data_IF_917900449840
#
_entry.id   IF_917900449840
#
_cell.length_a   1.000
_cell.length_b   1.000
_cell.length_c   1.000
_cell.angle_alpha   90.00
_cell.angle_beta   90.00
_cell.angle_gamma   90.00
#
_symmetry.space_group_name_H-M   'P 1'
#
loop_
_entity.id
_entity.type
_entity.pdbx_description
1 polymer ?
#
# COMPACT_ATOMS: atom_id res chain seq x y z
N UNK A 1 20.52 -15.69 -26.37
CA UNK A 1 19.30 -14.09 -25.48
C UNK A 1 20.29 -14.16 -24.34
N UNK A 2 20.40 -12.58 -24.52
CA UNK A 2 20.98 -12.01 -23.97
C UNK A 2 21.04 -12.18 -22.59
N UNK A 3 22.62 -12.43 -21.52
CA UNK A 3 22.82 -12.21 -20.32
C UNK A 3 22.06 -11.14 -19.07
N UNK A 4 22.04 -10.10 -20.31
CA UNK A 4 21.26 -8.73 -19.32
C UNK A 4 19.93 -8.93 -19.04
N UNK A 5 18.67 -9.90 -20.04
CA UNK A 5 17.57 -9.94 -19.36
C UNK A 5 16.99 -10.68 -18.40
N UNK A 6 18.05 -11.96 -18.39
CA UNK A 6 18.19 -12.79 -17.31
C UNK A 6 18.39 -12.89 -16.30
N UNK A 7 19.10 -11.65 -15.98
CA UNK A 7 19.68 -10.53 -14.88
C UNK A 7 18.68 -9.81 -13.97
N UNK A 8 18.15 -9.11 -15.23
CA UNK A 8 16.95 -7.97 -14.80
C UNK A 8 15.49 -9.44 -14.41
N UNK A 9 15.35 -10.32 -14.78
CA UNK A 9 14.34 -11.22 -14.55
C UNK A 9 14.11 -11.58 -12.83
N UNK A 10 15.84 -12.28 -12.59
CA UNK A 10 16.46 -12.76 -11.47
C UNK A 10 16.28 -11.53 -10.17
N UNK A 11 16.61 -9.93 -10.84
CA UNK A 11 16.27 -8.96 -9.70
C UNK A 11 15.03 -8.48 -9.19
N UNK A 12 14.23 -8.49 -10.39
CA UNK A 12 12.62 -8.36 -10.00
C UNK A 12 12.13 -9.15 -9.28
N UNK A 13 12.41 -10.64 -9.43
CA UNK A 13 11.90 -11.88 -8.63
C UNK A 13 12.34 -11.88 -7.40
N UNK A 14 13.87 -11.83 -7.03
CA UNK A 14 14.57 -11.39 -5.78
C UNK A 14 13.67 -10.08 -5.28
N UNK A 15 13.57 -9.32 -5.71
CA UNK A 15 13.34 -8.25 -5.17
C UNK A 15 11.71 -8.28 -4.94
N UNK A 16 10.73 -9.36 -5.47
CA UNK A 16 9.39 -9.03 -5.07
C UNK A 16 9.32 -10.56 -3.77
N UNK A 17 10.26 -11.49 -4.17
CA UNK A 17 11.11 -12.33 -2.68
C UNK A 17 11.38 -11.47 -1.55
N UNK A 18 12.02 -10.67 -1.94
CA UNK A 18 12.40 -10.34 -0.57
C UNK A 18 11.17 -9.38 -0.22
N UNK A 19 10.11 -8.32 -0.49
CA UNK A 19 8.94 -7.56 -0.31
C UNK A 19 7.99 -8.46 -0.13
N UNK A 20 8.12 -9.98 -0.01
CA UNK A 20 7.60 -10.89 0.48
C UNK A 20 7.68 -11.43 1.64
N UNK A 21 9.33 -11.37 1.97
CA UNK A 21 9.76 -12.32 3.27
C UNK A 21 10.24 -10.97 4.68
N UNK A 22 10.31 -9.85 4.03
CA UNK A 22 11.09 -9.15 4.70
C UNK A 22 10.25 -7.85 5.10
N UNK A 23 9.39 -7.23 4.43
CA UNK A 23 8.02 -6.53 4.88
C UNK A 23 6.91 -7.22 5.44
N UNK A 24 7.52 -6.69 6.82
CA UNK A 24 6.49 -7.09 7.75
C UNK A 24 4.70 -6.96 7.08
N UNK A 25 3.79 -8.38 7.72
CA UNK A 25 2.21 -8.20 7.06
C UNK A 25 1.94 -6.30 7.31
N UNK A 26 2.13 -5.44 8.34
CA UNK A 26 1.65 -4.26 8.20
C UNK A 26 2.13 -3.37 7.34
N UNK A 27 3.52 -3.69 6.40
CA UNK A 27 3.72 -3.12 5.04
C UNK A 27 3.45 -3.01 4.19
N UNK A 28 3.41 -4.30 3.50
CA UNK A 28 1.94 -5.03 2.55
C UNK A 28 0.41 -4.04 2.72
N UNK A 29 0.14 -4.25 3.97
CA UNK A 29 -0.88 -3.81 4.03
C UNK A 29 -1.55 -1.90 3.83
N UNK A 30 0.02 -1.39 4.58
CA UNK A 30 0.37 0.08 4.25
C UNK A 30 0.14 0.60 2.83
N UNK A 31 1.03 -0.26 1.72
CA UNK A 31 1.38 -0.17 0.19
C UNK A 31 -0.36 -0.50 0.20
N UNK A 32 -1.15 -0.86 0.13
CA UNK A 32 -2.51 -1.47 -0.40
C UNK A 32 -2.93 -0.03 -0.28
N UNK A 33 -3.57 -0.04 1.15
CA UNK A 33 -4.27 1.34 1.63
C UNK A 33 -3.71 3.10 1.02
N UNK A 34 -1.82 2.95 0.94
CA UNK A 34 -2.05 4.10 -0.08
C UNK A 34 -2.35 4.08 -1.16
N UNK A 35 -2.12 3.19 -2.10
CA UNK A 35 -2.63 2.91 -3.52
C UNK A 35 -3.76 3.03 -3.43
N UNK A 36 -4.84 2.41 -2.69
CA UNK A 36 -6.24 3.24 -2.64
C UNK A 36 -6.57 3.71 -2.23
N UNK A 37 -6.07 4.99 -1.92
CA UNK A 37 -6.01 6.31 -0.95
C UNK A 37 -5.24 7.52 -2.49
N UNK A 38 -4.43 6.66 -2.91
CA UNK A 38 -3.98 7.76 -4.34
C UNK A 38 -5.05 7.71 -5.71
N UNK A 39 -5.43 6.53 -5.48
CA UNK A 39 -6.41 6.73 -6.59
C UNK A 39 -7.95 8.09 -6.54
N UNK A 40 -7.56 8.45 -5.62
CA UNK A 40 -8.77 9.67 -4.93
C UNK A 40 -7.30 10.90 -4.68
N UNK A 41 -8.23 11.87 -4.79
CA UNK A 41 -7.67 13.20 -4.96
C UNK A 41 -7.61 13.38 -2.80
N UNK A 42 -7.35 12.11 -2.13
CA UNK A 42 -7.10 12.22 -0.81
C UNK A 42 -6.02 13.52 -0.73
N UNK A 43 -6.73 14.15 0.24
CA UNK A 43 -5.72 14.89 1.54
C UNK A 43 -4.65 14.28 2.17
N UNK A 44 -3.58 14.87 2.27
CA UNK A 44 -2.37 14.29 2.28
C UNK A 44 -2.56 13.74 3.78
N UNK A 45 -3.47 14.66 5.24
CA UNK A 45 -3.74 14.15 6.37
C UNK A 45 -4.30 13.29 6.78
N UNK A 46 -5.36 12.69 5.66
CA UNK A 46 -5.83 11.94 5.38
C UNK A 46 -5.24 10.20 5.46
N UNK A 47 -4.64 10.39 4.39
CA UNK A 47 -3.21 9.74 4.14
C UNK A 47 -2.39 9.38 5.40
N UNK A 48 -1.70 10.26 5.92
CA UNK A 48 -1.04 9.89 7.27
C UNK A 48 -1.70 9.52 8.06
N UNK A 49 -3.10 9.98 8.62
CA UNK A 49 -4.05 9.46 9.37
C UNK A 49 -4.75 8.01 9.30
N UNK A 50 -4.80 7.80 7.92
CA UNK A 50 -4.82 5.99 7.88
C UNK A 50 -3.40 4.99 7.73
N UNK A 51 -2.58 5.77 7.63
CA UNK A 51 -1.24 5.21 8.11
C UNK A 51 -0.93 4.77 9.18
N UNK A 52 -1.48 5.87 10.15
CA UNK A 52 -1.06 5.91 11.61
C UNK A 52 -1.63 4.94 12.47
N UNK A 53 -2.88 4.88 11.44
CA UNK A 53 -4.01 3.93 12.62
C UNK A 53 -3.44 2.33 12.23
N UNK A 54 -3.01 2.03 10.58
CA UNK A 54 -2.19 1.09 10.21
C UNK A 54 -1.28 0.09 10.96
N UNK A 55 -0.34 1.46 11.92
CA UNK A 55 0.55 0.85 12.39
C UNK A 55 0.37 0.06 13.77
N UNK A 56 -1.49 0.36 14.12
CA UNK A 56 -1.49 -0.43 15.25
C UNK A 56 -2.48 -1.31 14.78
N UNK A 57 -3.69 -1.00 14.07
CA UNK A 57 -4.24 -1.69 13.82
C UNK A 57 -4.98 -1.55 12.24
N UNK A 58 -4.31 -2.53 11.63
CA UNK A 58 -4.48 -2.33 10.06
C UNK A 58 -6.45 -2.40 9.36
N UNK A 59 -7.33 -3.10 10.25
CA UNK A 59 -8.87 -3.25 9.87
C UNK A 59 -9.77 -1.98 10.22
N UNK A 60 -8.88 -1.03 11.60
CA UNK A 60 -9.34 -0.08 11.77
C UNK A 60 -8.98 0.84 10.27
N UNK A 61 -8.29 1.13 10.13
CA UNK A 61 -7.50 2.14 8.66
C UNK A 61 -8.07 1.39 7.59
N UNK A 62 -8.97 0.47 6.87
CA UNK A 62 -9.41 0.27 6.22
C UNK A 62 -10.70 0.78 6.26
N UNK A 63 -11.47 0.92 7.23
CA UNK A 63 -12.47 1.13 7.73
C UNK A 63 -12.55 2.48 7.79
N UNK A 64 -11.60 3.40 7.74
CA UNK A 64 -11.10 4.90 8.09
C UNK A 64 -10.90 5.35 6.66
N UNK A 65 -10.56 4.71 5.82
CA UNK A 65 -10.42 5.01 4.64
C UNK A 65 -11.58 5.34 3.54
N UNK A 66 -12.19 3.86 4.49
CA UNK A 66 -13.14 3.51 3.47
C UNK A 66 -14.92 4.80 3.76
N UNK A 67 -15.04 5.40 5.20
CA UNK A 67 -15.72 6.23 5.56
C UNK A 67 -15.54 7.22 5.21
N UNK A 68 -14.24 7.84 4.27
CA UNK A 68 -13.99 9.00 4.08
C UNK A 68 -14.19 9.16 3.07
N UNK A 69 -13.57 7.81 1.81
CA UNK A 69 -14.55 7.63 0.58
C UNK A 69 -15.47 7.88 -0.11
N UNK A 70 -16.44 7.33 1.16
CA UNK A 70 -17.82 7.27 1.26
C UNK A 70 -18.68 9.07 1.35
N UNK A 71 -17.90 9.47 2.10
CA UNK A 71 -18.45 10.61 2.39
C UNK A 71 -18.63 11.79 1.23
N UNK A 72 -16.93 11.37 0.24
CA UNK A 72 -16.79 11.96 -0.66
C UNK A 72 -17.38 11.82 -1.84
N UNK A 73 -18.22 10.30 -2.17
CA UNK A 73 -19.25 10.27 -2.76
C UNK A 73 -20.72 10.36 -2.82
N UNK A 74 -20.87 11.25 -1.73
CA UNK A 74 -22.18 11.55 -1.81
C UNK A 74 -22.49 13.44 -2.27
N UNK A 75 -21.14 14.26 -2.54
CA UNK A 75 -20.75 15.39 -3.44
C UNK A 75 -21.58 14.83 -4.88
#
# INVERSE_FOLDING_TARGET
>A
MSNIQVNLEKAQKIGSQLLETTVPETNKNLVILAEKLTEFEVPLKVLLQALAIAAYDSAAAFRYADNYLNNLKID
#
